data_IF_941912879885
#
_entry.id   IF_941912879885
#
_cell.length_a   1.000
_cell.length_b   1.000
_cell.length_c   1.000
_cell.angle_alpha   90.00
_cell.angle_beta   90.00
_cell.angle_gamma   90.00
#
_symmetry.space_group_name_H-M   'P 1'
#
loop_
_entity.id
_entity.type
_entity.pdbx_description
1 polymer ?
#
# COMPACT_ATOMS: atom_id res chain seq x y z
N UNK A 1 12.43 3.18 19.33
CA UNK A 1 13.58 3.24 20.67
C UNK A 1 14.80 3.92 20.25
N UNK A 2 14.70 4.53 21.26
CA UNK A 2 16.23 5.72 21.51
C UNK A 2 17.54 4.51 22.12
N UNK A 3 17.32 3.41 22.59
CA UNK A 3 18.20 2.55 22.91
C UNK A 3 17.86 2.14 24.55
N UNK A 4 16.24 1.83 25.21
CA UNK A 4 16.05 1.90 26.25
C UNK A 4 14.52 0.82 25.81
N UNK A 5 14.94 0.08 24.95
CA UNK A 5 13.53 -0.61 24.42
C UNK A 5 12.39 0.32 23.51
N UNK A 6 11.43 -0.58 23.15
CA UNK A 6 9.96 -0.04 22.69
C UNK A 6 9.55 0.84 24.10
N UNK A 7 8.69 2.09 23.70
CA UNK A 7 8.10 2.59 24.65
C UNK A 7 7.31 3.62 24.11
N UNK A 8 5.73 3.37 24.86
CA UNK A 8 4.54 4.66 24.28
C UNK A 8 4.86 5.50 24.28
N UNK A 9 6.27 6.22 25.60
CA UNK A 9 6.27 7.71 25.27
C UNK A 9 7.62 8.15 23.84
N UNK A 10 7.90 7.00 23.08
CA UNK A 10 8.40 6.91 21.83
C UNK A 10 7.75 6.96 21.01
N UNK A 11 6.16 6.82 20.86
CA UNK A 11 5.91 6.49 19.94
C UNK A 11 5.17 8.02 19.16
N UNK A 12 5.03 7.16 17.54
CA UNK A 12 4.60 8.56 16.46
C UNK A 12 3.22 7.78 16.10
N UNK A 13 1.99 8.25 16.45
CA UNK A 13 0.78 7.98 16.42
C UNK A 13 0.18 8.59 14.75
N UNK A 14 -0.26 7.82 13.73
CA UNK A 14 -0.93 8.32 12.94
C UNK A 14 -2.12 8.61 12.56
N UNK A 15 -2.38 10.00 12.26
CA UNK A 15 -3.88 10.81 11.94
C UNK A 15 -4.97 9.59 11.68
N UNK A 16 -5.74 9.47 12.13
CA UNK A 16 -7.29 8.49 11.92
C UNK A 16 -7.49 8.84 10.21
N UNK A 17 -7.35 10.24 10.11
CA UNK A 17 -7.41 10.62 8.02
C UNK A 17 -6.31 9.55 7.45
N UNK A 18 -5.28 9.26 8.00
CA UNK A 18 -4.39 8.24 6.95
C UNK A 18 -4.82 6.82 6.88
N UNK A 19 -6.23 6.63 7.11
CA UNK A 19 -6.62 5.20 6.33
C UNK A 19 -8.15 5.29 6.08
N UNK A 20 -8.01 5.20 4.55
CA UNK A 20 -9.05 5.35 4.11
C UNK A 20 -9.94 3.98 3.99
N UNK A 21 -11.22 4.15 4.45
CA UNK A 21 -12.06 2.86 4.54
C UNK A 21 -13.14 2.21 3.11
N UNK A 22 -12.53 2.80 2.11
CA UNK A 22 -13.01 3.02 0.88
C UNK A 22 -12.58 1.59 0.06
N UNK A 23 -10.82 2.28 0.23
CA UNK A 23 -9.50 1.89 -0.38
C UNK A 23 -8.82 0.80 0.31
N UNK A 24 -9.22 0.73 1.91
CA UNK A 24 -8.29 0.30 2.74
C UNK A 24 -6.75 0.12 2.95
N UNK A 25 -6.49 1.42 1.71
CA UNK A 25 -5.11 2.41 1.88
C UNK A 25 -4.87 3.09 3.40
N UNK A 26 -3.76 2.83 4.00
CA UNK A 26 -2.93 3.59 4.93
C UNK A 26 -1.81 4.12 4.16
N UNK A 27 -1.71 5.65 4.38
CA UNK A 27 -0.99 6.62 4.23
C UNK A 27 -0.46 7.53 4.95
N UNK A 28 1.00 7.37 5.34
CA UNK A 28 1.21 7.83 6.85
C UNK A 28 2.73 8.44 6.29
N UNK A 29 3.23 9.99 6.82
CA UNK A 29 4.18 10.50 7.29
C UNK A 29 4.78 10.59 8.03
N UNK A 30 6.09 10.05 8.25
CA UNK A 30 6.84 10.22 9.65
C UNK A 30 7.91 10.82 9.50
N UNK A 31 8.16 11.97 10.92
CA UNK A 31 9.47 12.52 10.96
C UNK A 31 9.90 12.01 12.48
N UNK A 32 11.15 11.47 12.21
CA UNK A 32 11.78 11.09 13.52
C UNK A 32 12.38 12.45 14.46
N UNK A 33 11.83 12.68 15.37
CA UNK A 33 11.77 13.88 16.59
C UNK A 33 13.02 13.89 17.08
N UNK A 34 13.99 12.41 17.47
CA UNK A 34 15.37 12.80 18.17
C UNK A 34 16.34 11.08 16.95
N UNK A 35 17.43 11.00 17.25
CA UNK A 35 18.09 10.01 17.08
C UNK A 35 17.18 8.14 17.62
N UNK A 36 17.37 7.52 16.56
CA UNK A 36 16.98 6.12 17.24
C UNK A 36 17.79 4.99 16.83
N UNK A 37 17.66 3.74 17.34
CA UNK A 37 18.48 2.45 17.02
C UNK A 37 17.55 1.69 16.47
N UNK A 38 16.35 1.50 16.28
CA UNK A 38 15.16 0.91 15.79
C UNK A 38 14.17 1.29 15.54
N UNK A 39 13.59 1.12 14.83
CA UNK A 39 12.09 1.70 14.39
C UNK A 39 11.13 0.35 14.15
N UNK A 40 10.03 0.22 15.11
CA UNK A 40 8.91 -0.75 14.84
C UNK A 40 7.71 0.47 14.37
N UNK A 41 7.03 -0.44 13.34
CA UNK A 41 5.82 0.22 12.54
C UNK A 41 4.70 -1.15 13.30
N UNK A 42 3.59 -0.79 13.24
CA UNK A 42 2.28 -1.34 14.22
C UNK A 42 1.29 -1.55 13.18
N UNK A 43 1.28 -2.05 12.17
CA UNK A 43 0.31 -1.57 10.76
C UNK A 43 -1.48 -1.57 11.98
N UNK A 44 -1.52 -2.01 12.59
CA UNK A 44 -3.03 -2.07 13.62
C UNK A 44 -2.25 -3.18 15.08
N UNK A 45 -3.95 -2.66 15.43
CA UNK A 45 -3.76 -3.69 17.18
C UNK A 45 -3.89 -4.77 17.00
N UNK A 46 -5.31 -5.22 15.85
CA UNK A 46 -5.38 -6.42 15.78
C UNK A 46 -4.76 -7.54 14.68
N UNK A 47 -4.97 -8.73 14.43
CA UNK A 47 -5.08 -9.52 13.30
C UNK A 47 -5.50 -9.16 11.98
N UNK A 48 -4.58 -9.24 11.12
CA UNK A 48 -5.04 -8.38 10.15
C UNK A 48 -3.91 -8.79 8.89
N UNK A 49 -4.27 -8.65 7.54
CA UNK A 49 -3.77 -8.82 6.26
C UNK A 49 -3.08 -7.72 5.86
N UNK A 50 -1.65 -7.28 5.71
CA UNK A 50 -1.48 -6.08 5.07
C UNK A 50 -0.94 -6.69 3.69
N UNK A 51 -1.03 -5.97 2.47
CA UNK A 51 -0.28 -6.16 1.23
C UNK A 51 0.45 -4.39 0.77
N UNK A 52 0.55 -5.09 0.03
CA UNK A 52 1.28 -3.71 -0.93
C UNK A 52 2.11 -2.62 -0.29
N UNK A 53 2.68 -3.15 0.87
CA UNK A 53 3.81 -2.30 1.58
C UNK A 53 4.87 -1.67 1.15
N UNK A 54 4.64 -0.60 1.16
CA UNK A 54 6.17 0.50 0.37
C UNK A 54 6.42 1.50 1.41
N UNK A 55 7.88 1.34 1.42
CA UNK A 55 8.34 2.77 2.40
C UNK A 55 9.06 3.82 1.26
N UNK A 56 9.23 5.20 1.33
CA UNK A 56 9.09 5.86 -0.06
C UNK A 56 10.73 6.26 0.17
N UNK A 57 11.64 6.12 1.14
CA UNK A 57 12.90 5.57 1.61
C UNK A 57 13.45 4.51 0.85
N UNK A 58 14.36 4.47 -0.35
CA UNK A 58 15.07 3.27 -0.75
C UNK A 58 15.87 2.86 0.37
N UNK A 59 16.10 3.40 1.31
CA UNK A 59 17.36 2.92 2.48
C UNK A 59 16.61 2.35 3.65
N UNK A 60 15.54 2.09 3.77
CA UNK A 60 14.51 1.63 4.52
C UNK A 60 13.69 0.33 3.80
N UNK A 61 14.03 -0.80 4.74
CA UNK A 61 12.93 -1.87 4.49
C UNK A 61 11.95 -2.08 5.92
N UNK A 62 10.91 -3.13 5.61
CA UNK A 62 9.86 -3.42 6.54
C UNK A 62 9.82 -4.87 6.33
N UNK A 63 9.96 -5.21 7.48
CA UNK A 63 10.16 -6.80 7.41
C UNK A 63 9.17 -7.09 8.99
N UNK A 64 8.15 -8.37 8.45
CA UNK A 64 7.63 -9.12 9.47
C UNK A 64 8.65 -9.10 10.77
N UNK A 65 8.25 -9.15 12.05
CA UNK A 65 8.20 -9.58 13.37
C UNK A 65 7.69 -10.90 13.45
N UNK A 66 6.45 -10.92 13.59
CA UNK A 66 5.21 -11.63 14.27
C UNK A 66 4.22 -12.07 13.00
N UNK A 67 4.15 -11.73 12.05
CA UNK A 67 3.39 -11.86 10.51
C UNK A 67 4.17 -13.05 10.04
N UNK A 68 2.94 -14.11 9.58
CA UNK A 68 3.33 -15.05 7.92
C UNK A 68 3.54 -14.02 6.86
N UNK A 69 4.64 -14.52 5.94
CA UNK A 69 4.58 -13.92 4.62
C UNK A 69 4.09 -15.00 3.71
N UNK A 70 2.62 -14.85 3.16
CA UNK A 70 1.83 -15.85 2.34
C UNK A 70 2.53 -15.15 0.70
N UNK A 71 2.82 -14.08 0.02
CA UNK A 71 3.27 -14.31 -1.00
C UNK A 71 4.21 -12.75 -0.94
N UNK A 72 5.10 -11.79 -2.43
CA UNK A 72 6.05 -11.27 -2.01
C UNK A 72 5.33 -10.18 -1.13
N UNK A 73 4.29 -9.44 -1.77
CA UNK A 73 3.79 -8.13 -1.42
C UNK A 73 2.56 -8.56 -0.08
N UNK A 74 2.22 -9.63 0.35
CA UNK A 74 1.47 -10.23 1.26
C UNK A 74 1.50 -10.92 2.85
N UNK A 75 1.40 -9.83 3.69
CA UNK A 75 1.58 -10.30 5.34
C UNK A 75 0.20 -10.85 5.83
N UNK A 76 0.45 -11.89 6.77
CA UNK A 76 -0.67 -12.40 7.74
C UNK A 76 0.16 -12.21 8.90
N UNK A 77 -0.77 -11.37 9.52
CA UNK A 77 -0.69 -11.35 11.51
C UNK A 77 -2.07 -12.11 12.01
N UNK A 78 -1.83 -12.92 12.56
CA UNK A 78 -2.96 -13.94 13.25
C UNK A 78 -2.77 -13.46 15.03
N UNK A 79 -2.24 -12.92 15.51
CA UNK A 79 -2.00 -12.87 16.57
C UNK A 79 -2.25 -11.12 16.54
N UNK A 80 -2.80 -10.85 18.30
CA UNK A 80 -2.71 -9.29 18.39
C UNK A 80 -1.65 -8.49 18.57
N UNK A 81 -1.39 -7.26 18.22
CA UNK A 81 -0.45 -6.81 18.45
C UNK A 81 0.66 -7.08 17.31
N UNK A 82 0.07 -6.43 15.60
CA UNK A 82 0.78 -7.13 14.47
C UNK A 82 2.24 -5.74 14.53
N UNK A 83 3.61 -6.76 14.51
CA UNK A 83 4.23 -5.43 14.25
C UNK A 83 5.65 -6.17 13.42
N UNK A 84 5.86 -4.99 12.49
CA UNK A 84 7.16 -4.03 11.47
C UNK A 84 8.44 -4.40 11.68
N UNK A 85 9.54 -4.79 11.82
CA UNK A 85 10.78 -4.00 11.99
C UNK A 85 11.16 -3.16 10.63
N UNK A 86 11.65 -2.08 11.16
CA UNK A 86 11.93 -1.15 10.00
C UNK A 86 13.64 -1.14 9.97
N UNK A 87 14.55 -2.06 8.91
CA UNK A 87 15.60 -2.35 8.93
C UNK A 87 16.16 -1.07 7.95
N UNK A 88 17.11 -0.26 7.98
CA UNK A 88 17.89 0.56 7.89
C UNK A 88 19.59 0.28 7.18
N UNK A 89 19.79 0.84 5.90
CA UNK A 89 21.46 0.82 6.07
C UNK A 89 22.01 2.31 6.06
N UNK A 90 21.56 2.85 6.82
CA UNK A 90 21.74 4.35 7.78
C UNK A 90 21.48 4.16 8.58
N UNK A 91 22.18 5.09 9.89
CA UNK A 91 21.72 5.59 11.22
C UNK A 91 20.34 6.06 11.04
N UNK A 92 19.02 5.63 12.29
CA UNK A 92 17.83 6.35 11.76
C UNK A 92 18.31 8.27 12.89
N UNK A 93 18.64 9.13 12.15
CA UNK A 93 18.81 10.30 12.78
C UNK A 93 17.47 11.62 12.86
N UNK A 94 17.53 12.21 14.05
CA UNK A 94 16.72 12.76 14.03
C UNK A 94 16.17 14.07 12.86
N UNK A 95 14.76 14.46 12.58
CA UNK A 95 15.15 14.95 11.36
C UNK A 95 14.23 13.90 9.89
N UNK A 96 14.90 12.79 10.16
CA UNK A 96 14.94 11.50 9.56
C UNK A 96 13.17 11.64 8.64
N UNK A 97 12.61 12.05 7.10
CA UNK A 97 11.64 11.77 6.83
C UNK A 97 11.06 10.72 6.01
N UNK A 98 10.55 9.99 6.11
CA UNK A 98 9.65 8.67 5.60
C UNK A 98 8.31 8.89 5.10
N UNK A 99 7.56 7.96 4.13
CA UNK A 99 6.23 8.01 4.34
C UNK A 99 5.85 6.38 4.07
N UNK A 100 5.12 5.42 4.72
CA UNK A 100 4.63 4.61 5.07
C UNK A 100 3.37 4.18 3.75
N UNK A 101 2.98 3.13 3.24
CA UNK A 101 1.74 2.96 2.52
C UNK A 101 1.67 1.48 2.47
N UNK A 102 0.53 0.93 2.52
CA UNK A 102 0.25 -0.41 2.18
C UNK A 102 -1.65 -0.68 2.49
N UNK A 103 -2.05 -1.61 2.09
CA UNK A 103 -3.38 -1.71 2.70
C UNK A 103 -3.68 -2.47 3.55
N UNK A 104 -4.50 -1.98 4.35
CA UNK A 104 -4.68 -3.24 5.82
C UNK A 104 -6.56 -3.82 5.86
N UNK A 105 -6.25 -4.69 6.18
CA UNK A 105 -7.57 -5.51 5.82
C UNK A 105 -7.50 -6.31 7.47
N UNK A 106 -8.68 -5.88 8.27
CA UNK A 106 -8.92 -6.69 9.56
C UNK A 106 -9.64 -7.54 9.44
N UNK A 107 -9.03 -8.52 10.25
CA UNK A 107 -9.22 -10.37 10.39
C UNK A 107 -10.13 -10.38 11.40
N UNK A 108 -11.09 -8.99 12.38
CA UNK A 108 -11.77 -9.00 13.29
C UNK A 108 -11.37 -9.69 14.48
N UNK A 109 -11.88 -9.78 15.68
CA UNK A 109 -11.79 -10.31 17.04
C UNK A 109 -11.89 -11.72 16.89
N UNK A 110 -10.72 -12.22 16.61
CA UNK A 110 -10.75 -14.10 17.19
C UNK A 110 -11.60 -14.37 18.01
N UNK A 111 -12.50 -13.50 18.96
CA UNK A 111 -12.40 -14.77 20.53
C UNK A 111 -14.17 -14.91 19.99
N UNK A 112 -14.88 -14.79 19.39
CA UNK A 112 -16.06 -15.61 19.00
C UNK A 112 -16.07 -16.19 17.62
N UNK A 113 -15.16 -16.33 16.57
CA UNK A 113 -15.13 -16.86 15.32
C UNK A 113 -14.08 -17.87 14.83
N UNK A 114 -14.38 -18.76 14.34
CA UNK A 114 -13.21 -19.72 13.65
C UNK A 114 -12.38 -19.09 13.11
N UNK A 115 -11.17 -19.04 13.19
CA UNK A 115 -10.22 -18.46 12.66
C UNK A 115 -10.30 -18.58 11.41
N UNK A 116 -10.81 -19.48 10.58
CA UNK A 116 -11.04 -20.29 9.23
C UNK A 116 -11.61 -19.16 8.75
N UNK A 117 -12.92 -18.68 9.27
CA UNK A 117 -14.09 -18.25 8.86
C UNK A 117 -13.75 -16.83 8.62
N UNK A 118 -12.85 -15.88 9.40
CA UNK A 118 -12.17 -14.71 9.04
C UNK A 118 -11.28 -14.79 8.32
N UNK A 119 -10.33 -15.20 8.16
CA UNK A 119 -9.58 -15.50 7.36
C UNK A 119 -9.84 -15.67 5.66
N UNK A 120 -11.07 -16.83 5.49
CA UNK A 120 -11.79 -16.73 4.18
C UNK A 120 -12.36 -15.45 3.69
N UNK A 121 -13.14 -14.69 4.74
CA UNK A 121 -13.87 -13.48 4.84
C UNK A 121 -12.57 -12.39 4.16
N UNK A 122 -11.65 -12.40 5.07
CA UNK A 122 -10.56 -11.30 4.90
C UNK A 122 -9.72 -12.04 3.36
N UNK A 123 -9.93 -12.70 2.69
CA UNK A 123 -9.54 -13.10 1.23
C UNK A 123 -10.69 -12.79 0.73
N UNK A 124 -11.87 -13.33 1.11
CA UNK A 124 -12.71 -13.01 -0.33
C UNK A 124 -12.49 -11.13 -0.48
N UNK A 125 -12.80 -10.98 0.65
CA UNK A 125 -12.90 -9.09 0.62
C UNK A 125 -11.68 -8.42 -0.24
N UNK A 126 -10.32 -8.85 -0.24
CA UNK A 126 -9.26 -8.55 -0.89
C UNK A 126 -9.44 -9.19 -2.00
N UNK A 127 -10.19 -10.10 -2.51
CA UNK A 127 -10.34 -10.81 -4.10
C UNK A 127 -10.65 -9.84 -4.35
N UNK A 128 -12.25 -9.45 -4.02
CA UNK A 128 -13.16 -8.76 -5.14
C UNK A 128 -12.53 -7.12 -5.15
N UNK A 129 -11.61 -6.79 -4.16
CA UNK A 129 -11.20 -5.36 -4.31
C UNK A 129 -10.50 -5.44 -5.36
N UNK A 130 -9.15 -6.39 -5.58
CA UNK A 130 -8.62 -6.73 -6.83
C UNK A 130 -9.31 -6.89 -8.04
N UNK A 131 -10.12 -7.55 -7.96
CA UNK A 131 -10.91 -7.78 -9.11
C UNK A 131 -11.54 -6.20 -9.59
N UNK A 132 -11.88 -5.96 -8.84
CA UNK A 132 -12.67 -4.26 -8.91
C UNK A 132 -11.77 -3.43 -10.08
N UNK A 133 -10.56 -3.27 -8.98
CA UNK A 133 -9.63 -2.23 -9.18
C UNK A 133 -8.88 -2.98 -11.08
N UNK A 134 -9.02 -4.22 -11.18
CA UNK A 134 -8.52 -4.78 -12.75
C UNK A 134 -9.95 -4.29 -13.44
N UNK A 135 -10.74 -4.23 -13.24
CA UNK A 135 -11.80 -3.72 -14.25
C UNK A 135 -11.71 -2.79 -14.31
N UNK A 136 -12.01 -2.05 -13.33
CA UNK A 136 -11.77 -0.04 -13.47
C UNK A 136 -10.27 0.04 -14.71
N UNK A 137 -8.83 -0.24 -14.49
CA UNK A 137 -8.05 -0.63 -15.24
C UNK A 137 -8.08 -0.78 -16.50
N UNK A 138 -8.99 -1.75 -16.92
CA UNK A 138 -9.35 -2.69 -18.43
C UNK A 138 -10.53 -1.37 -18.81
N UNK A 139 -10.78 -0.61 -17.90
CA UNK A 139 -12.01 0.61 -18.67
C UNK A 139 -11.05 1.47 -19.01
N UNK A 140 -10.27 2.10 -18.20
CA UNK A 140 -9.48 3.06 -18.68
C UNK A 140 -8.34 2.46 -19.94
N UNK A 141 -8.35 1.47 -19.91
CA UNK A 141 -7.62 1.07 -20.92
C UNK A 141 -8.00 0.79 -22.11
N UNK A 142 -9.42 0.04 -22.36
CA UNK A 142 -10.34 0.34 -23.28
C UNK A 142 -10.96 1.79 -23.88
N UNK A 143 -11.46 2.64 -22.93
CA UNK A 143 -11.20 4.25 -23.22
C UNK A 143 -10.28 5.00 -24.11
N UNK A 144 -8.93 4.74 -23.65
CA UNK A 144 -7.47 4.90 -24.35
C UNK A 144 -7.56 4.51 -25.62
N UNK A 145 -7.85 3.05 -26.12
CA UNK A 145 -7.73 2.32 -27.35
C UNK A 145 -8.69 3.08 -27.52
N UNK A 146 -9.84 3.25 -27.61
CA UNK A 146 -10.43 3.50 -28.89
C UNK A 146 -10.65 4.97 -28.57
N UNK A 147 -9.52 6.36 -27.85
CA UNK A 147 -9.19 7.30 -28.28
C UNK A 147 -8.08 7.36 -29.22
N UNK A 148 -7.20 6.44 -29.28
CA UNK A 148 -6.23 6.04 -30.18
C UNK A 148 -6.60 6.05 -31.64
N UNK A 149 -7.56 4.81 -31.76
CA UNK A 149 -8.26 4.82 -33.03
C UNK A 149 -8.59 5.80 -33.54
N UNK A 150 -9.74 6.99 -33.30
CA UNK A 150 -9.84 7.82 -33.29
C UNK A 150 -8.82 9.19 -33.83
N UNK A 151 -7.99 9.47 -32.81
CA UNK A 151 -6.95 10.21 -33.11
C UNK A 151 -6.11 9.86 -34.28
N UNK A 152 -5.82 8.37 -34.97
CA UNK A 152 -5.28 7.61 -35.73
C UNK A 152 -5.64 7.75 -37.12
N UNK A 153 -7.31 7.56 -37.06
CA UNK A 153 -8.29 7.75 -38.48
C UNK A 153 -8.33 9.32 -38.35
N UNK A 154 -8.35 10.26 -37.37
CA UNK A 154 -8.08 11.79 -37.92
C UNK A 154 -6.66 12.36 -38.68
N UNK A 155 -5.83 11.34 -38.32
CA UNK A 155 -4.50 11.70 -38.63
C UNK A 155 -4.52 11.37 -40.29
N UNK A 156 -4.85 9.96 -40.52
CA UNK A 156 -4.87 9.43 -41.63
C UNK A 156 -6.03 10.28 -42.96
N UNK A 157 -7.02 11.34 -42.11
CA UNK A 157 -7.91 12.14 -42.83
C UNK A 157 -7.27 13.40 -42.91
N UNK A 158 -6.27 14.38 -42.20
CA UNK A 158 -5.65 15.09 -42.74
C UNK A 158 -4.22 14.82 -43.53
N UNK A 159 -3.75 13.52 -43.17
CA UNK A 159 -2.57 13.43 -44.31
C UNK A 159 -2.86 13.39 -45.97
N UNK A 160 -3.82 12.43 -46.21
CA UNK A 160 -4.83 12.48 -47.79
C UNK A 160 -5.12 13.92 -47.91
N UNK A 161 -5.97 14.66 -46.82
CA UNK A 161 -6.01 15.94 -47.65
C UNK A 161 -5.22 17.19 -47.96
N UNK A 162 -3.72 16.67 -47.35
CA UNK A 162 -2.94 17.72 -47.47
C UNK A 162 -2.26 17.37 -48.83
N UNK A 163 -1.99 15.99 -49.21
CA UNK A 163 -1.66 15.25 -49.97
C UNK A 163 -2.40 15.70 -51.26
N UNK A 164 -3.70 15.71 -51.40
CA UNK A 164 -4.94 16.34 -52.32
C UNK A 164 -4.56 17.91 -52.76
N UNK A 165 -4.18 18.54 -51.61
CA UNK A 165 -3.75 19.94 -51.80
C UNK A 165 -2.19 20.98 -52.53
N UNK A 166 -1.41 19.03 -52.29
CA UNK A 166 0.30 18.99 -53.07
C UNK A 166 -0.16 18.87 -54.61
N UNK A 167 -0.97 17.76 -54.94
CA UNK A 167 -1.43 17.82 -56.36
C UNK A 167 -2.60 18.70 -57.09
N UNK A 168 -2.59 19.58 -56.64
CA UNK A 168 -3.56 20.73 -57.61
C UNK A 168 -2.73 21.71 -57.73
#
# INVERSE_FOLDING_TARGET
>A
DSGSGYSPRECLTVAEDAYDELTHEVSAVFTLPTDARALRLDPGELACCVTDLSISDERLECRAMNGIQLQEDCLLFLDVDPNLTVCSTVPFAAGMKFAVTYHYYPLGRFQHEQPGKALLSALNTIKLHAEAEKNDVLEQLQAALAENTRLNNQLTELQNSRAAYEDS
#
